data_IF_909590862802
#
_entry.id   IF_909590862802
#
_cell.length_a   1.000
_cell.length_b   1.000
_cell.length_c   1.000
_cell.angle_alpha   90.00
_cell.angle_beta   90.00
_cell.angle_gamma   90.00
#
_symmetry.space_group_name_H-M   'P 1'
#
loop_
_entity.id
_entity.type
_entity.pdbx_description
1 polymer ?
#
# COMPACT_ATOMS: atom_id res chain seq x y z
N UNK A 1 -16.57 52.14 -57.34
CA UNK A 1 -14.81 53.17 -57.15
C UNK A 1 -14.57 52.07 -56.55
N UNK A 2 -13.39 51.30 -56.82
CA UNK A 2 -11.78 51.52 -56.14
C UNK A 2 -11.59 51.42 -55.26
N UNK A 3 -10.90 50.40 -54.15
CA UNK A 3 -9.41 50.06 -54.78
C UNK A 3 -8.46 51.03 -53.36
N UNK A 4 -7.74 50.92 -52.57
CA UNK A 4 -6.41 49.81 -52.45
C UNK A 4 -6.60 49.50 -50.88
N UNK A 5 -6.19 48.20 -50.26
CA UNK A 5 -4.66 47.44 -50.60
C UNK A 5 -3.70 47.98 -49.72
N UNK A 6 -3.15 47.56 -48.44
CA UNK A 6 -1.57 47.47 -48.20
C UNK A 6 -1.51 47.58 -46.11
N UNK A 7 -1.21 46.82 -46.01
CA UNK A 7 -0.07 46.17 -45.62
C UNK A 7 0.32 45.21 -44.77
N UNK A 8 1.45 44.16 -44.71
CA UNK A 8 1.52 42.57 -44.71
C UNK A 8 2.44 42.49 -42.71
N UNK A 9 2.00 41.54 -42.26
CA UNK A 9 2.98 40.70 -41.21
C UNK A 9 2.72 41.25 -39.92
N UNK A 10 2.23 40.46 -39.02
CA UNK A 10 2.60 40.03 -37.70
C UNK A 10 2.31 38.63 -37.18
N UNK A 11 2.69 37.68 -37.89
CA UNK A 11 2.48 36.11 -37.45
C UNK A 11 3.53 36.19 -36.66
N UNK A 12 2.97 35.96 -35.51
CA UNK A 12 3.70 35.97 -34.42
C UNK A 12 3.85 34.56 -34.47
N UNK A 13 4.35 33.59 -34.35
CA UNK A 13 5.03 32.20 -34.83
C UNK A 13 4.83 31.72 -32.88
N UNK A 14 4.09 31.08 -33.10
CA UNK A 14 4.28 30.42 -31.64
C UNK A 14 5.27 29.45 -31.75
N UNK A 15 6.40 29.28 -30.63
CA UNK A 15 7.44 28.81 -30.70
C UNK A 15 7.26 28.24 -29.60
N UNK A 16 6.67 26.83 -29.41
CA UNK A 16 6.66 25.64 -28.69
C UNK A 16 7.50 26.08 -27.51
N UNK A 17 7.36 26.43 -25.85
CA UNK A 17 8.52 26.54 -25.07
C UNK A 17 9.76 25.31 -25.67
N UNK A 18 10.42 25.69 -25.39
CA UNK A 18 12.18 24.82 -25.39
C UNK A 18 11.88 24.00 -24.49
N UNK A 19 11.67 22.95 -24.50
CA UNK A 19 12.10 21.43 -23.90
C UNK A 19 12.99 21.93 -21.89
N UNK A 20 12.52 22.64 -21.59
CA UNK A 20 13.31 22.93 -20.08
C UNK A 20 13.63 21.76 -19.72
N UNK A 21 14.66 20.82 -19.52
CA UNK A 21 15.15 20.12 -19.03
C UNK A 21 14.44 20.12 -17.81
N UNK A 22 13.78 18.48 -17.45
CA UNK A 22 13.17 17.81 -16.06
C UNK A 22 14.00 18.29 -15.29
N UNK A 23 13.29 19.12 -14.41
CA UNK A 23 14.50 18.85 -12.84
C UNK A 23 15.15 17.53 -12.77
N UNK A 24 16.36 17.48 -12.31
CA UNK A 24 16.46 16.06 -11.88
C UNK A 24 15.81 15.68 -10.80
N UNK A 25 15.35 14.25 -11.21
CA UNK A 25 14.43 13.47 -10.21
C UNK A 25 15.29 13.42 -9.22
N UNK A 26 14.69 13.28 -7.73
CA UNK A 26 15.21 13.02 -6.53
C UNK A 26 15.96 11.24 -6.78
N UNK A 27 16.67 10.79 -6.21
CA UNK A 27 16.99 9.92 -6.10
C UNK A 27 16.08 9.21 -5.50
N UNK A 28 15.44 7.60 -5.69
CA UNK A 28 14.74 7.00 -4.78
C UNK A 28 15.35 7.30 -3.30
N UNK A 29 14.28 7.53 -2.64
CA UNK A 29 14.63 6.92 -1.29
C UNK A 29 15.65 5.70 -0.80
N UNK A 30 14.58 4.57 -1.52
CA UNK A 30 15.74 3.09 -1.48
C UNK A 30 16.95 3.17 -2.02
N UNK A 31 17.08 4.09 -3.33
CA UNK A 31 18.47 3.95 -4.04
C UNK A 31 19.34 5.39 -3.15
N UNK A 32 18.79 6.11 -2.37
CA UNK A 32 19.79 6.95 -1.62
C UNK A 32 19.92 6.21 -0.32
N UNK A 33 19.13 5.73 0.39
CA UNK A 33 19.74 4.44 1.13
C UNK A 33 20.60 3.04 0.81
N UNK A 34 20.55 2.66 -0.41
CA UNK A 34 20.90 1.63 -0.99
C UNK A 34 22.56 2.22 -1.15
N UNK A 35 22.87 3.61 -1.54
CA UNK A 35 23.88 3.96 -1.32
C UNK A 35 24.69 4.78 -0.54
N UNK A 36 24.00 4.38 0.95
CA UNK A 36 25.14 3.87 1.87
C UNK A 36 25.63 2.75 2.07
N UNK A 37 27.25 2.68 1.53
CA UNK A 37 27.95 1.52 2.04
C UNK A 37 27.35 0.90 2.55
N UNK A 38 27.29 -0.48 2.65
CA UNK A 38 26.95 -1.40 4.00
C UNK A 38 27.55 -1.07 5.27
N UNK A 39 29.19 -1.11 4.77
CA UNK A 39 30.27 -0.40 5.62
C UNK A 39 29.64 0.72 6.50
N UNK A 40 29.26 2.06 5.88
CA UNK A 40 29.00 3.14 6.41
C UNK A 40 27.68 3.53 7.13
N UNK A 41 26.72 2.61 6.77
CA UNK A 41 25.54 2.18 7.61
C UNK A 41 25.66 0.98 8.68
N UNK A 42 26.52 -0.41 8.89
CA UNK A 42 26.94 -0.39 9.63
C UNK A 42 27.50 -0.14 10.86
N UNK A 43 28.48 0.85 10.21
CA UNK A 43 29.47 1.99 10.97
C UNK A 43 28.39 2.96 12.09
N UNK A 44 27.75 3.36 11.41
CA UNK A 44 26.30 4.65 11.79
C UNK A 44 25.15 3.82 12.98
N UNK A 45 25.64 2.73 12.39
CA UNK A 45 24.71 1.83 13.38
C UNK A 45 25.29 1.29 14.27
N UNK A 46 26.67 0.56 14.04
CA UNK A 46 27.13 0.50 15.09
C UNK A 46 27.70 1.10 16.45
N UNK A 47 27.87 2.55 15.69
CA UNK A 47 28.06 3.72 16.52
C UNK A 47 26.60 3.99 17.65
N UNK A 48 25.44 4.12 16.96
CA UNK A 48 24.28 4.36 17.00
C UNK A 48 23.62 3.35 18.39
N UNK A 49 24.37 1.73 17.85
CA UNK A 49 23.75 0.74 18.58
C UNK A 49 24.59 0.89 20.09
N UNK A 50 26.04 0.41 19.56
CA UNK A 50 26.58 0.83 20.90
C UNK A 50 26.28 2.44 21.83
N UNK A 51 26.03 3.35 21.30
CA UNK A 51 25.18 4.29 21.63
C UNK A 51 23.85 4.31 22.69
N UNK A 52 22.95 3.22 22.10
CA UNK A 52 21.40 2.72 22.56
C UNK A 52 22.01 1.70 23.53
N UNK A 53 22.80 0.38 23.54
CA UNK A 53 23.06 -0.22 24.43
C UNK A 53 23.72 0.44 26.00
N UNK A 54 24.84 1.90 25.58
CA UNK A 54 25.64 2.79 26.47
C UNK A 54 24.16 3.57 27.42
N UNK A 55 23.39 4.16 26.61
CA UNK A 55 21.59 4.38 26.95
C UNK A 55 21.15 3.31 27.67
N UNK A 56 21.04 2.09 27.87
CA UNK A 56 20.56 1.24 28.56
C UNK A 56 20.73 0.87 29.53
N UNK A 57 22.55 0.85 30.13
CA UNK A 57 23.17 0.79 31.27
C UNK A 57 22.78 2.44 32.27
N UNK A 58 21.58 3.00 31.91
CA UNK A 58 21.47 4.29 32.82
C UNK A 58 20.16 3.72 33.70
N UNK A 59 19.68 3.54 34.45
CA UNK A 59 18.25 3.42 35.39
C UNK A 59 17.02 3.71 34.33
N UNK A 60 16.28 3.25 33.73
CA UNK A 60 15.39 3.90 32.79
C UNK A 60 14.04 3.28 33.05
N UNK A 61 13.08 3.96 33.53
CA UNK A 61 11.85 4.36 33.26
C UNK A 61 11.29 3.24 31.94
N UNK A 62 10.40 2.03 32.13
CA UNK A 62 9.33 0.89 31.51
C UNK A 62 8.96 1.60 30.04
N UNK A 63 9.57 1.11 28.84
CA UNK A 63 8.22 1.45 27.91
C UNK A 63 8.91 1.16 26.94
N UNK A 64 9.68 0.60 25.91
CA UNK A 64 10.46 0.34 24.62
C UNK A 64 10.22 -0.94 24.47
N UNK A 65 9.85 -1.21 23.11
CA UNK A 65 9.64 -2.50 22.30
C UNK A 65 10.71 -2.36 20.99
N UNK A 66 10.88 -3.83 20.82
CA UNK A 66 12.48 -4.56 20.12
C UNK A 66 11.99 -5.26 19.25
N UNK A 67 12.33 -5.18 17.64
CA UNK A 67 12.03 -6.33 16.72
C UNK A 67 12.98 -7.55 16.88
N UNK A 68 12.31 -8.36 16.54
CA UNK A 68 12.55 -10.01 17.52
C UNK A 68 12.81 -10.45 15.70
N UNK A 69 14.08 -11.08 15.24
CA UNK A 69 13.84 -12.13 14.33
C UNK A 69 13.73 -13.19 14.84
N UNK A 70 12.41 -13.99 14.34
CA UNK A 70 12.02 -15.05 14.70
C UNK A 70 12.67 -16.27 13.86
N UNK A 71 13.42 -17.37 15.01
CA UNK A 71 13.89 -18.20 14.21
C UNK A 71 13.37 -19.45 13.96
N UNK A 72 12.53 -19.20 12.87
CA UNK A 72 11.43 -20.55 12.07
C UNK A 72 12.38 -21.04 10.99
N UNK A 73 12.72 -22.48 11.42
CA UNK A 73 13.30 -23.05 10.60
C UNK A 73 12.64 -23.70 9.41
N UNK A 74 12.06 -22.47 8.66
CA UNK A 74 11.66 -23.21 6.65
C UNK A 74 12.68 -21.57 5.90
N UNK A 75 13.11 -22.07 5.58
CA UNK A 75 13.66 -21.15 4.29
C UNK A 75 12.37 -20.40 3.14
N UNK A 76 12.23 -19.35 4.07
CA UNK A 76 11.34 -18.64 2.83
C UNK A 76 11.21 -16.93 3.24
N UNK A 77 11.59 -15.89 2.36
CA UNK A 77 11.65 -14.46 2.84
C UNK A 77 10.84 -14.05 3.58
N UNK A 78 9.82 -14.35 4.50
CA UNK A 78 8.87 -13.55 5.02
C UNK A 78 8.81 -13.87 6.36
N UNK A 79 9.91 -13.34 6.83
CA UNK A 79 9.43 -13.43 8.25
C UNK A 79 8.47 -12.07 8.92
N UNK A 80 7.12 -12.19 9.50
CA UNK A 80 6.65 -11.66 10.21
C UNK A 80 7.55 -10.99 11.13
N UNK A 81 7.96 -10.06 11.24
CA UNK A 81 8.53 -9.26 12.50
C UNK A 81 7.56 -8.50 13.79
N UNK A 82 7.90 -9.51 14.58
CA UNK A 82 7.07 -9.00 15.76
C UNK A 82 7.96 -8.01 17.01
N UNK A 83 7.02 -6.79 17.12
CA UNK A 83 7.62 -6.25 17.95
C UNK A 83 7.47 -6.60 19.32
N UNK A 84 7.86 -6.46 20.18
CA UNK A 84 8.12 -6.44 21.39
C UNK A 84 8.89 -6.38 22.91
N UNK A 85 8.42 -5.35 23.25
CA UNK A 85 9.58 -5.06 24.93
C UNK A 85 10.27 -5.35 25.26
N UNK A 86 11.46 -5.14 25.24
CA UNK A 86 12.74 -6.04 25.96
C UNK A 86 11.88 -5.43 27.70
N UNK A 87 12.10 -6.34 27.99
CA UNK A 87 11.62 -6.65 29.64
C UNK A 87 12.90 -6.82 30.77
N UNK A 88 13.06 -7.58 30.24
CA UNK A 88 14.69 -7.77 30.92
C UNK A 88 15.80 -8.39 30.02
N UNK A 89 17.06 -7.72 30.55
CA UNK A 89 18.77 -8.07 30.14
C UNK A 89 19.03 -8.33 31.18
N UNK A 90 19.58 -9.67 30.73
CA UNK A 90 20.26 -10.91 31.59
C UNK A 90 21.74 -10.73 30.88
N UNK A 91 23.00 -10.39 31.64
CA UNK A 91 24.31 -10.74 31.58
C UNK A 91 24.73 -12.14 32.09
N UNK A 92 25.02 -13.32 31.58
CA UNK A 92 25.80 -14.65 32.03
C UNK A 92 26.88 -14.86 31.92
N UNK A 93 28.11 -14.89 32.10
CA UNK A 93 28.98 -15.40 31.38
C UNK A 93 29.73 -14.82 30.25
N UNK A 94 29.55 -13.69 29.82
CA UNK A 94 29.61 -12.84 28.96
C UNK A 94 28.52 -13.25 27.83
N UNK A 95 27.48 -13.79 27.92
CA UNK A 95 26.26 -13.88 27.16
C UNK A 95 25.11 -12.76 27.59
N UNK A 96 24.86 -11.65 26.52
CA UNK A 96 23.01 -11.24 26.65
C UNK A 96 22.26 -12.03 26.44
N UNK A 97 21.34 -12.03 27.48
CA UNK A 97 20.10 -12.31 26.82
C UNK A 97 18.51 -11.77 27.36
N UNK A 98 17.44 -11.46 26.01
CA UNK A 98 16.74 -10.32 26.50
C UNK A 98 15.29 -11.50 26.44
N UNK A 99 14.27 -11.08 27.77
CA UNK A 99 13.55 -10.98 27.68
C UNK A 99 12.54 -10.33 27.10
N UNK A 100 12.08 -10.48 26.04
CA UNK A 100 10.55 -10.06 25.59
C UNK A 100 8.98 -10.29 25.54
N UNK A 101 8.44 -9.12 25.27
CA UNK A 101 6.94 -8.51 25.41
C UNK A 101 6.34 -8.68 24.06
N UNK A 102 5.99 -9.16 23.55
CA UNK A 102 5.35 -8.86 22.45
C UNK A 102 4.07 -8.19 22.62
N UNK A 103 3.66 -7.56 21.08
CA UNK A 103 2.03 -6.45 21.58
C UNK A 103 0.89 -7.25 21.62
N UNK A 104 0.86 -8.22 21.38
CA UNK A 104 -0.24 -9.30 21.85
C UNK A 104 -0.21 -10.37 23.35
N UNK A 105 0.75 -9.30 23.79
CA UNK A 105 0.90 -9.87 25.26
C UNK A 105 1.42 -11.48 25.19
N UNK A 106 2.37 -11.77 24.55
CA UNK A 106 2.90 -12.81 24.58
C UNK A 106 4.54 -12.72 24.72
N UNK A 107 5.34 -13.50 25.88
CA UNK A 107 6.71 -13.49 26.42
C UNK A 107 7.76 -14.02 25.85
N UNK A 108 8.76 -14.29 25.34
CA UNK A 108 9.77 -14.77 24.61
C UNK A 108 11.18 -14.50 25.58
N UNK A 109 12.04 -15.45 26.03
CA UNK A 109 12.71 -15.27 26.38
C UNK A 109 14.53 -16.24 26.10
N UNK A 110 14.18 -16.83 24.85
CA UNK A 110 14.59 -17.70 23.91
C UNK A 110 15.38 -17.24 22.90
N UNK A 111 14.78 -16.22 22.38
CA UNK A 111 15.31 -15.37 21.55
C UNK A 111 17.17 -15.28 21.09
N UNK A 112 17.31 -15.25 20.10
CA UNK A 112 19.05 -15.20 19.92
C UNK A 112 19.43 -13.86 20.34
N UNK A 113 20.10 -13.04 21.01
CA UNK A 113 20.46 -11.99 20.87
C UNK A 113 20.99 -11.18 19.56
N UNK A 114 20.78 -11.72 18.58
CA UNK A 114 21.76 -11.74 17.61
C UNK A 114 20.71 -10.95 16.51
N UNK A 115 19.28 -11.66 17.12
CA UNK A 115 18.26 -11.36 16.51
C UNK A 115 17.48 -9.90 17.08
N UNK A 116 17.68 -9.07 17.82
CA UNK A 116 17.33 -8.66 18.66
C UNK A 116 17.92 -6.94 18.30
N UNK A 117 17.16 -6.28 17.61
CA UNK A 117 17.72 -4.77 16.86
C UNK A 117 17.20 -3.91 18.10
N UNK A 118 17.86 -3.45 19.00
CA UNK A 118 17.07 -2.16 19.98
C UNK A 118 16.89 -1.32 18.92
N UNK A 119 15.40 -0.74 18.51
CA UNK A 119 15.15 0.20 17.93
C UNK A 119 13.69 1.16 18.54
N UNK A 120 14.18 2.48 18.35
CA UNK A 120 13.15 3.04 19.08
C UNK A 120 11.75 3.52 18.11
N UNK A 121 10.83 3.65 19.37
CA UNK A 121 9.51 3.80 19.15
C UNK A 121 9.02 5.28 19.62
N UNK A 122 8.61 5.97 18.79
CA UNK A 122 8.68 7.56 19.32
C UNK A 122 6.96 7.30 18.95
N UNK A 123 5.71 7.78 19.96
CA UNK A 123 4.88 8.44 19.99
C UNK A 123 4.62 9.72 19.31
N UNK A 124 4.37 9.77 18.04
CA UNK A 124 3.82 11.07 17.15
C UNK A 124 2.32 11.26 17.39
N UNK A 125 1.35 10.81 17.51
CA UNK A 125 0.43 11.18 17.59
C UNK A 125 -0.71 10.31 18.52
N UNK A 126 -1.51 10.89 19.55
CA UNK A 126 -2.60 9.53 19.75
C UNK A 126 -4.11 10.44 20.20
N UNK A 127 -4.88 9.97 19.25
CA UNK A 127 -6.14 10.17 20.17
C UNK A 127 -6.90 8.94 20.39
N UNK A 128 -8.24 9.17 20.60
CA UNK A 128 -9.39 8.23 20.89
C UNK A 128 -9.51 6.92 19.29
N UNK A 129 -9.00 7.34 18.47
CA UNK A 129 -9.12 6.53 17.13
C UNK A 129 -8.05 5.98 16.97
N UNK A 130 -6.93 7.12 16.78
CA UNK A 130 -5.47 7.17 15.75
C UNK A 130 -4.64 6.60 16.69
N UNK A 131 -3.44 6.13 16.41
CA UNK A 131 -2.07 6.11 17.51
C UNK A 131 -1.10 6.25 15.82
N UNK A 132 -0.25 7.45 15.90
CA UNK A 132 0.54 7.43 15.13
C UNK A 132 2.10 7.47 15.36
N UNK A 133 3.10 6.62 14.94
CA UNK A 133 4.08 6.26 15.94
C UNK A 133 5.03 6.14 14.69
N UNK A 134 6.59 6.52 14.38
CA UNK A 134 7.54 6.97 14.33
C UNK A 134 8.53 5.65 15.06
N UNK A 135 8.75 4.67 13.77
CA UNK A 135 9.61 3.13 13.89
C UNK A 135 9.98 2.56 12.87
N UNK A 136 10.04 1.12 12.68
CA UNK A 136 10.95 0.82 11.62
C UNK A 136 9.70 -0.10 11.35
N UNK A 137 10.57 -0.64 9.73
CA UNK A 137 9.40 -1.13 9.11
C UNK A 137 10.58 -2.36 8.10
N UNK A 138 11.14 -3.41 8.30
CA UNK A 138 11.89 -4.18 7.66
C UNK A 138 11.83 -4.32 6.24
N UNK A 139 12.62 -4.29 5.38
CA UNK A 139 12.29 -4.41 3.94
C UNK A 139 13.58 -5.56 3.48
N UNK A 140 13.66 -6.57 2.89
CA UNK A 140 14.51 -7.59 2.75
C UNK A 140 15.68 -7.79 4.11
N UNK A 141 14.87 -7.87 5.05
CA UNK A 141 15.87 -8.22 6.12
C UNK A 141 16.70 -6.85 7.27
N UNK A 142 16.02 -5.46 6.48
CA UNK A 142 16.96 -4.53 6.51
C UNK A 142 16.19 -3.71 7.59
N UNK A 143 15.80 -3.43 8.85
CA UNK A 143 14.96 -2.11 9.40
C UNK A 143 14.98 -1.40 8.46
N UNK A 144 13.87 -0.25 8.55
CA UNK A 144 14.01 1.38 7.39
C UNK A 144 13.41 2.50 8.68
N UNK A 145 13.87 3.51 9.06
CA UNK A 145 12.84 4.40 9.61
C UNK A 145 11.51 4.57 9.14
N UNK A 146 10.38 4.45 9.40
CA UNK A 146 9.17 4.49 9.05
C UNK A 146 8.00 4.95 10.19
N UNK A 147 6.58 5.88 9.35
CA UNK A 147 5.90 6.45 10.15
C UNK A 147 4.95 5.59 9.50
N UNK A 148 3.87 4.79 11.05
CA UNK A 148 3.31 4.16 10.93
C UNK A 148 1.68 4.41 11.86
N UNK A 149 0.85 3.95 10.98
CA UNK A 149 -0.60 4.17 11.29
C UNK A 149 -1.37 3.00 11.81
N UNK A 150 -1.90 3.33 13.61
CA UNK A 150 -2.79 2.35 13.82
C UNK A 150 -4.21 2.44 13.94
N UNK A 151 -5.12 2.16 14.25
CA UNK A 151 -6.52 2.54 14.99
C UNK A 151 -6.42 1.90 16.25
N UNK A 152 -7.20 2.62 17.44
CA UNK A 152 -6.54 2.15 18.78
C UNK A 152 -7.88 0.62 19.03
N UNK A 153 -8.52 0.70 18.05
CA UNK A 153 -9.43 -0.93 18.14
C UNK A 153 -8.55 -2.01 17.79
N UNK A 154 -7.71 -1.61 17.04
CA UNK A 154 -6.36 -2.84 17.05
C UNK A 154 -5.27 -2.05 16.77
N UNK A 155 -4.65 -2.08 18.04
CA UNK A 155 -3.52 -1.45 18.22
C UNK A 155 -1.77 -2.10 17.17
N UNK A 156 -2.02 -3.52 17.22
CA UNK A 156 -1.17 -4.46 16.75
C UNK A 156 -1.28 -4.41 15.46
N UNK A 157 -2.25 -3.77 14.46
CA UNK A 157 -2.12 -3.97 12.91
C UNK A 157 -2.14 -2.48 12.65
N UNK A 158 -0.76 -2.56 12.00
CA UNK A 158 -0.49 -1.49 10.98
C UNK A 158 -1.27 -1.02 9.76
N UNK A 159 -2.50 0.00 10.12
CA UNK A 159 -2.97 0.20 8.85
C UNK A 159 -2.30 0.91 7.53
N UNK A 160 -1.12 1.73 8.07
CA UNK A 160 -0.42 1.77 6.88
C UNK A 160 0.77 2.60 7.53
N UNK A 161 1.52 2.68 6.29
CA UNK A 161 3.22 3.25 6.64
C UNK A 161 3.94 4.12 5.50
N UNK A 162 4.59 4.93 5.71
CA UNK A 162 5.44 5.66 5.11
C UNK A 162 6.96 5.75 5.34
N UNK A 163 7.76 5.56 4.75
CA UNK A 163 9.70 5.23 4.95
C UNK A 163 9.78 7.17 5.62
N UNK A 164 10.77 6.91 6.29
CA UNK A 164 11.12 8.20 6.53
C UNK A 164 12.56 8.22 6.47
N UNK A 165 13.07 9.32 5.41
CA UNK A 165 14.34 10.02 5.59
C UNK A 165 14.28 11.37 6.13
N UNK A 166 15.19 11.44 7.26
CA UNK A 166 15.79 12.65 7.41
C UNK A 166 14.33 13.33 8.62
N UNK A 167 13.76 11.75 9.22
CA UNK A 167 12.61 12.18 9.63
C UNK A 167 11.13 12.51 9.01
N UNK A 168 11.06 12.85 7.84
CA UNK A 168 10.14 13.19 6.84
C UNK A 168 9.79 11.89 5.75
N UNK A 169 8.59 11.77 5.94
CA UNK A 169 7.61 10.90 4.91
C UNK A 169 8.64 10.89 3.45
N UNK A 170 8.65 10.21 2.93
CA UNK A 170 8.79 9.86 1.59
C UNK A 170 7.39 8.75 1.18
N UNK A 171 7.34 9.11 -0.54
CA UNK A 171 6.37 9.19 -1.32
C UNK A 171 6.85 7.88 -2.63
N UNK A 172 8.01 7.58 -2.58
CA UNK A 172 8.68 7.00 -3.86
C UNK A 172 8.85 5.45 -3.50
N UNK A 173 8.04 5.39 -2.47
CA UNK A 173 7.94 3.46 -2.30
C UNK A 173 6.32 2.99 -1.68
N UNK A 174 5.95 2.04 -1.82
CA UNK A 174 5.04 1.40 -0.99
C UNK A 174 5.50 0.38 0.07
N UNK A 175 5.76 0.53 1.46
CA UNK A 175 6.10 0.02 2.37
C UNK A 175 5.39 -1.29 2.61
N UNK A 176 4.42 -1.47 2.12
CA UNK A 176 3.41 -3.23 2.41
C UNK A 176 3.28 -3.37 0.80
N UNK A 177 2.79 -4.75 0.93
CA UNK A 177 2.67 -5.26 -0.68
C UNK A 177 0.85 -5.20 -0.61
N UNK A 178 0.38 -4.95 0.30
CA UNK A 178 -1.15 -4.65 0.18
C UNK A 178 -1.13 -3.21 -0.83
N UNK A 179 -0.53 -2.27 -0.51
CA UNK A 179 -0.71 -1.11 -1.11
C UNK A 179 0.26 -0.91 -2.50
N UNK A 180 0.94 -1.66 -2.62
CA UNK A 180 1.57 -2.36 -4.21
C UNK A 180 0.69 -2.46 -4.85
N UNK A 181 -0.21 -3.43 -4.24
CA UNK A 181 -0.96 -4.28 -5.09
C UNK A 181 -2.01 -3.07 -5.67
N UNK A 182 -2.69 -2.74 -4.81
CA UNK A 182 -4.02 -1.90 -4.75
C UNK A 182 -3.47 -1.07 -5.91
N UNK A 183 -2.22 -0.23 -6.00
CA UNK A 183 -1.62 0.94 -7.00
C UNK A 183 -1.55 -0.01 -8.78
N UNK A 184 -1.38 -1.51 -8.20
CA UNK A 184 -1.18 -2.13 -9.72
C UNK A 184 -1.85 -2.31 -11.26
N UNK A 185 -3.54 -1.75 -10.67
CA UNK A 185 -4.51 -1.81 -11.93
C UNK A 185 -4.22 -0.44 -12.44
N UNK A 186 -3.03 0.56 -12.10
CA UNK A 186 -2.98 1.97 -12.23
C UNK A 186 -2.37 1.90 -13.95
N UNK A 187 -1.45 0.64 -14.05
CA UNK A 187 -0.61 -0.12 -15.60
C UNK A 187 -1.35 0.30 -16.63
N UNK A 188 -2.98 -0.18 -16.67
CA UNK A 188 -4.05 -0.48 -17.55
C UNK A 188 -3.92 0.82 -18.38
N UNK A 189 -3.36 2.03 -17.70
CA UNK A 189 -4.31 3.17 -18.44
C UNK A 189 -2.99 4.11 -18.42
N UNK A 190 -1.66 4.00 -17.58
CA UNK A 190 -0.91 5.09 -18.17
C UNK A 190 -0.31 5.64 -19.54
N UNK A 191 -0.48 4.54 -20.34
CA UNK A 191 -0.92 5.03 -21.67
C UNK A 191 -1.83 5.90 -22.33
N UNK A 192 -3.01 6.01 -21.55
CA UNK A 192 -4.17 7.18 -22.29
C UNK A 192 -3.49 8.50 -21.85
N UNK A 193 -2.55 8.62 -21.48
CA UNK A 193 -2.26 9.84 -20.91
C UNK A 193 -2.20 11.21 -22.22
N UNK A 194 -2.62 10.46 -23.10
CA UNK A 194 -2.37 11.40 -24.28
C UNK A 194 -3.79 12.13 -24.76
N UNK A 195 -5.36 11.13 -24.27
CA UNK A 195 -5.95 11.83 -24.10
C UNK A 195 -6.68 12.21 -22.55
N UNK A 196 -5.65 12.74 -22.16
CA UNK A 196 -5.81 13.46 -20.23
C UNK A 196 -4.79 12.59 -19.46
N UNK A 197 -5.26 13.42 -18.20
CA UNK A 197 -5.00 12.63 -17.03
C UNK A 197 -5.97 11.36 -16.68
N UNK A 198 -5.50 10.13 -16.10
CA UNK A 198 -6.27 8.94 -15.69
C UNK A 198 -7.10 9.63 -14.36
N UNK A 199 -8.38 9.63 -14.59
CA UNK A 199 -9.57 10.22 -13.57
C UNK A 199 -9.04 8.77 -12.30
N UNK A 200 -8.96 9.05 -11.09
CA UNK A 200 -8.91 8.04 -10.75
C UNK A 200 -10.03 8.02 -9.12
N UNK A 201 -10.24 7.33 -8.49
CA UNK A 201 -10.98 7.72 -7.33
C UNK A 201 -10.19 6.26 -6.07
N UNK A 202 -10.08 6.90 -5.00
CA UNK A 202 -9.59 5.94 -4.14
C UNK A 202 -10.64 6.30 -2.75
N UNK A 203 -11.34 5.10 -2.77
CA UNK A 203 -12.24 4.63 -1.30
C UNK A 203 -11.57 4.44 -0.07
N UNK A 204 -11.21 5.20 0.76
CA UNK A 204 -10.39 4.99 1.99
C UNK A 204 -8.76 5.97 1.65
N UNK A 205 -8.46 6.59 2.70
CA UNK A 205 -7.63 7.41 2.52
C UNK A 205 -6.30 6.65 3.60
N UNK A 206 -6.67 5.87 4.17
CA UNK A 206 -5.76 5.23 5.55
C UNK A 206 -4.27 6.42 6.08
N UNK A 207 -3.15 6.52 5.57
CA UNK A 207 -2.17 7.06 6.03
C UNK A 207 -1.95 8.07 5.26
N UNK A 208 -2.67 7.80 3.56
CA UNK A 208 -2.87 8.80 2.72
C UNK A 208 -1.34 8.12 1.75
N UNK A 209 -0.54 7.17 1.85
CA UNK A 209 0.54 6.48 1.36
C UNK A 209 0.30 6.16 0.28
N UNK A 210 -1.50 5.57 -0.08
CA UNK A 210 -0.99 5.39 -1.93
C UNK A 210 -1.68 6.45 -2.53
N UNK A 211 -2.23 7.24 -2.31
CA UNK A 211 -2.51 8.48 -3.02
C UNK A 211 -1.61 9.16 -3.35
N UNK A 212 -0.64 9.44 -2.09
CA UNK A 212 0.56 10.46 -2.32
C UNK A 212 1.73 9.66 -3.45
N UNK A 213 1.96 8.39 -2.98
CA UNK A 213 2.82 8.02 -3.97
C UNK A 213 2.58 7.78 -5.00
N UNK A 214 1.05 7.62 -5.71
CA UNK A 214 0.64 7.51 -7.13
C UNK A 214 0.95 9.09 -7.54
N UNK A 215 0.75 10.10 -6.73
CA UNK A 215 0.66 11.55 -6.90
C UNK A 215 2.09 11.82 -7.46
N UNK A 216 2.99 11.31 -6.73
CA UNK A 216 4.80 11.53 -7.24
C UNK A 216 4.44 10.55 -8.41
N UNK A 217 4.33 9.74 -8.00
CA UNK A 217 5.45 8.61 -9.30
C UNK A 217 4.28 9.24 -10.78
N UNK A 218 3.30 9.49 -10.99
CA UNK A 218 2.20 9.53 -11.94
C UNK A 218 2.27 11.03 -12.24
N UNK A 219 2.87 11.87 -11.31
CA UNK A 219 2.62 13.23 -11.99
C UNK A 219 1.29 13.67 -12.24
N UNK A 220 1.95 14.76 -13.40
CA UNK A 220 0.24 15.17 -13.96
C UNK A 220 -0.40 14.04 -15.08
N UNK A 221 -0.21 12.65 -14.83
CA UNK A 221 -0.77 11.50 -15.64
C UNK A 221 -2.05 11.06 -14.47
N UNK A 222 -2.07 11.45 -13.69
CA UNK A 222 -3.51 11.02 -13.19
C UNK A 222 -3.81 12.14 -12.13
N UNK A 223 -5.39 12.69 -12.22
CA UNK A 223 -5.88 12.99 -11.29
C UNK A 223 -6.80 12.09 -10.43
N UNK A 224 -6.78 12.62 -8.82
CA UNK A 224 -6.81 11.28 -7.90
C UNK A 224 -8.15 12.37 -7.02
N UNK A 225 -9.48 11.44 -6.92
CA UNK A 225 -10.12 11.69 -5.82
C UNK A 225 -10.53 11.16 -4.96
N UNK A 226 -9.95 11.21 -3.47
CA UNK A 226 -9.75 10.06 -1.85
C UNK A 226 -11.26 10.85 -1.69
N UNK A 227 -11.08 9.48 -1.05
CA UNK A 227 -12.87 9.34 -0.23
C UNK A 227 -12.87 9.35 1.22
N UNK A 228 -13.03 9.85 2.26
CA UNK A 228 -12.62 9.19 3.35
C UNK A 228 -13.57 9.32 4.39
N UNK A 229 -14.35 8.83 5.22
CA UNK A 229 -15.14 9.07 5.65
C UNK A 229 -15.25 9.78 7.30
N UNK A 230 -13.83 9.66 7.69
CA UNK A 230 -13.18 9.91 9.47
C UNK A 230 -12.55 11.37 9.01
N UNK A 231 -12.71 12.43 9.30
CA UNK A 231 -11.63 13.73 9.40
C UNK A 231 -10.52 13.77 10.02
N UNK A 232 -10.90 12.65 11.10
CA UNK A 232 -9.76 12.15 12.36
C UNK A 232 -8.59 11.82 11.02
N UNK A 233 -8.67 11.17 10.89
CA UNK A 233 -8.03 9.42 9.44
C UNK A 233 -7.48 10.71 8.85
N UNK A 234 -8.88 11.92 7.65
CA UNK A 234 -7.90 12.61 6.67
C UNK A 234 -6.79 13.68 7.34
N UNK A 235 -7.16 14.17 8.82
CA UNK A 235 -5.97 15.03 9.15
C UNK A 235 -4.80 14.90 9.64
N UNK A 236 -4.99 13.21 9.86
CA UNK A 236 -3.39 12.12 10.56
C UNK A 236 -2.72 12.05 8.83
N UNK A 237 -3.14 11.91 7.69
CA UNK A 237 -2.70 11.68 6.60
C UNK A 237 -1.85 12.77 5.87
N UNK A 238 -2.88 13.84 5.87
CA UNK A 238 -2.07 15.28 5.83
C UNK A 238 -0.69 16.19 6.74
N UNK A 239 -1.13 15.62 7.92
CA UNK A 239 -0.55 16.61 9.34
C UNK A 239 1.41 15.33 9.05
N UNK A 240 0.77 13.93 9.62
CA UNK A 240 1.67 13.54 9.76
C UNK A 240 2.62 12.78 8.43
N UNK A 241 1.68 12.07 7.68
CA UNK A 241 2.58 11.43 6.41
C UNK A 241 2.58 12.59 5.14
N UNK A 242 2.03 13.68 5.16
CA UNK A 242 2.53 14.77 4.22
C UNK A 242 1.60 14.02 2.84
N UNK A 243 0.67 13.79 2.89
CA UNK A 243 -0.80 14.40 2.13
C UNK A 243 -1.02 15.51 1.56
N UNK A 244 -1.26 16.03 0.33
CA UNK A 244 -1.03 17.03 -0.15
C UNK A 244 -2.46 17.80 -1.22
N UNK A 245 -3.18 18.15 -0.88
CA UNK A 245 -4.53 17.99 -2.03
C UNK A 245 -3.64 19.87 -2.77
N UNK A 246 -3.69 19.11 -4.11
CA UNK A 246 -3.43 19.74 -5.68
C UNK A 246 -4.27 19.90 -6.73
N UNK A 247 -3.92 20.11 -7.60
CA UNK A 247 -4.96 20.35 -8.56
C UNK A 247 -5.37 18.76 -9.31
N UNK A 248 -4.11 18.25 -8.56
CA UNK A 248 -3.97 16.57 -9.52
C UNK A 248 -4.41 15.40 -7.80
N UNK A 249 -4.72 15.80 -6.94
CA UNK A 249 -4.83 15.05 -5.71
C UNK A 249 -5.80 16.00 -5.09
N UNK A 250 -6.82 15.26 -4.96
CA UNK A 250 -8.28 16.20 -3.95
C UNK A 250 -9.62 14.94 -3.08
N UNK A 251 -8.71 15.60 -1.64
CA UNK A 251 -9.45 14.67 -0.64
C UNK A 251 -10.85 15.01 -0.48
N UNK A 252 -11.90 14.43 -0.03
CA UNK A 252 -13.27 14.71 0.40
C UNK A 252 -13.58 13.87 1.57
N UNK A 253 -13.93 14.75 2.74
CA UNK A 253 -14.63 14.41 4.09
C UNK A 253 -16.79 13.97 3.50
N UNK A 254 -16.50 12.25 3.04
CA UNK A 254 -17.76 11.91 3.03
C UNK A 254 -17.54 10.48 3.11
N UNK A 255 -18.60 9.97 2.76
CA UNK A 255 -19.16 8.74 2.67
C UNK A 255 -18.48 7.75 1.06
N UNK A 256 -18.22 7.04 1.14
CA UNK A 256 -17.76 6.53 -0.03
C UNK A 256 -18.61 5.88 -1.06
N UNK A 257 -19.85 5.13 -0.25
CA UNK A 257 -21.08 4.27 -1.43
C UNK A 257 -21.41 5.69 -2.20
N UNK A 258 -21.93 6.77 -1.16
CA UNK A 258 -22.73 8.04 -1.49
C UNK A 258 -21.78 9.07 -2.62
N UNK A 259 -20.52 9.39 -2.50
CA UNK A 259 -19.70 9.62 -3.52
C UNK A 259 -19.64 9.09 -5.01
N UNK A 260 -19.57 7.61 -5.06
CA UNK A 260 -19.93 7.09 -6.14
C UNK A 260 -21.22 7.26 -6.75
N UNK A 261 -22.58 6.98 -6.32
CA UNK A 261 -23.81 7.83 -5.91
C UNK A 261 -24.38 8.76 -6.54
N UNK A 262 -23.34 10.35 -6.30
CA UNK A 262 -23.68 10.80 -6.61
C UNK A 262 -22.78 11.17 -7.78
N UNK A 263 -21.78 10.37 -8.60
CA UNK A 263 -20.85 10.30 -9.36
C UNK A 263 -21.37 10.55 -10.97
N UNK A 264 -21.14 11.59 -11.52
CA UNK A 264 -21.51 10.92 -13.15
C UNK A 264 -20.94 10.07 -13.69
N UNK A 265 -22.14 9.13 -14.82
CA UNK A 265 -21.41 8.80 -15.35
C UNK A 265 -20.48 8.88 -15.99
N UNK A 266 -19.18 7.25 -15.73
CA UNK A 266 -18.27 7.86 -16.52
C UNK A 266 -17.25 8.52 -16.51
N UNK A 267 -17.17 9.16 -14.68
CA UNK A 267 -16.58 10.10 -14.01
C UNK A 267 -15.10 9.32 -13.84
N UNK A 268 -14.85 7.90 -13.63
CA UNK A 268 -13.50 7.30 -13.65
C UNK A 268 -12.60 6.40 -14.58
N UNK A 269 -11.73 6.60 -14.64
CA UNK A 269 -10.93 5.20 -15.21
C UNK A 269 -10.69 4.09 -14.44
N UNK A 270 -10.43 4.74 -12.78
CA UNK A 270 -9.87 3.55 -12.31
C UNK A 270 -10.81 4.62 -10.96
N UNK A 271 -11.33 2.88 -10.26
CA UNK A 271 -11.62 2.84 -8.67
C UNK A 271 -10.97 2.01 -7.97
N UNK A 272 -10.32 2.45 -6.87
CA UNK A 272 -10.02 1.96 -5.98
C UNK A 272 -10.69 2.19 -4.47
N UNK A 273 -11.11 0.95 -4.34
CA UNK A 273 -12.19 0.26 -2.66
C UNK A 273 -10.51 0.07 -1.91
N UNK A 274 -10.57 0.85 -0.85
CA UNK A 274 -9.68 0.26 0.23
C UNK A 274 -10.39 1.25 1.60
N UNK A 275 -11.59 0.24 1.95
CA UNK A 275 -12.42 1.14 2.61
C UNK A 275 -12.46 -0.16 3.98
N UNK A 276 -12.37 0.26 5.12
CA UNK A 276 -11.85 -1.22 6.41
C UNK A 276 -13.14 -0.50 7.50
N UNK A 277 -14.04 -1.26 8.10
CA UNK A 277 -14.89 -1.07 8.90
C UNK A 277 -14.65 -1.98 10.23
N UNK A 278 -13.72 -1.70 11.40
CA UNK A 278 -12.94 -2.40 12.18
C UNK A 278 -13.58 -1.86 13.61
N UNK A 279 -14.45 -1.20 13.73
CA UNK A 279 -15.87 -1.48 14.50
C UNK A 279 -16.89 -2.23 14.42
N UNK A 280 -17.39 -2.95 13.77
CA UNK A 280 -18.10 -3.80 12.90
C UNK A 280 -17.90 -5.34 14.07
N UNK A 281 -18.75 -5.76 15.05
CA UNK A 281 -18.90 -6.31 15.86
C UNK A 281 -18.82 -8.14 15.24
N UNK A 282 -18.92 -7.84 14.28
CA UNK A 282 -19.69 -9.55 13.49
C UNK A 282 -18.44 -9.89 12.57
N UNK A 283 -17.36 -9.87 12.77
CA UNK A 283 -15.55 -10.46 12.48
C UNK A 283 -15.50 -11.50 13.64
N UNK A 284 -15.79 -10.98 15.02
CA UNK A 284 -15.50 -12.15 15.98
C UNK A 284 -16.72 -13.82 16.00
N UNK A 285 -16.68 -14.52 15.15
CA UNK A 285 -16.98 -15.69 15.55
C UNK A 285 -17.28 -16.24 14.03
N UNK A 286 -17.40 -15.80 12.90
CA UNK A 286 -17.78 -16.48 11.44
C UNK A 286 -15.99 -16.54 10.97
N UNK A 287 -15.81 -17.60 10.76
CA UNK A 287 -14.77 -17.93 9.75
C UNK A 287 -15.25 -17.42 8.17
N UNK A 288 -16.42 -17.52 7.48
CA UNK A 288 -16.37 -16.59 6.10
C UNK A 288 -16.86 -15.56 6.61
N UNK A 289 -16.71 -14.81 7.56
CA UNK A 289 -17.26 -12.99 7.22
C UNK A 289 -16.60 -12.47 6.29
N UNK A 290 -16.75 -11.25 6.27
CA UNK A 290 -16.58 -10.46 5.10
C UNK A 290 -15.52 -9.46 6.17
N UNK A 291 -14.35 -9.39 5.90
CA UNK A 291 -13.66 -8.41 6.96
C UNK A 291 -13.18 -6.68 6.49
N UNK A 292 -12.79 -7.02 5.52
CA UNK A 292 -13.03 -5.60 4.09
C UNK A 292 -13.28 -6.08 2.44
N UNK A 293 -13.86 -4.98 2.29
CA UNK A 293 -14.24 -3.70 2.73
C UNK A 293 -15.57 -3.75 3.47
N UNK A 294 -16.80 -2.93 3.80
CA UNK A 294 -17.78 -2.91 4.44
C UNK A 294 -18.61 -3.36 3.29
N UNK A 295 -20.17 -4.34 3.52
CA UNK A 295 -20.59 -5.06 3.00
C UNK A 295 -21.21 -4.59 1.43
N UNK A 296 -21.48 -3.01 2.27
CA UNK A 296 -21.98 -2.13 1.11
C UNK A 296 -21.55 -2.17 0.10
N UNK A 297 -19.97 -2.35 0.07
CA UNK A 297 -18.98 -2.16 -1.31
C UNK A 297 -19.56 -3.01 -2.20
N UNK A 298 -19.50 -4.38 -1.90
CA UNK A 298 -19.53 -5.65 -2.35
C UNK A 298 -21.30 -6.16 -2.69
N UNK A 299 -21.86 -5.41 -2.15
CA UNK A 299 -23.44 -5.53 -2.57
C UNK A 299 -23.75 -5.27 -4.21
N UNK A 300 -24.66 -6.83 -4.51
CA UNK A 300 -25.05 -6.41 -6.10
C UNK A 300 -25.42 -5.44 -6.52
N UNK A 301 -26.32 -4.64 -5.83
CA UNK A 301 -26.90 -3.65 -6.27
C UNK A 301 -25.74 -1.88 -6.51
N UNK A 302 -24.77 -2.13 -5.54
CA UNK A 302 -23.63 -1.54 -5.33
C UNK A 302 -22.75 -1.54 -7.03
N UNK A 303 -22.44 -2.58 -6.86
CA UNK A 303 -21.34 -3.01 -8.03
C UNK A 303 -22.16 -2.87 -9.47
N UNK A 304 -23.22 -3.23 -9.52
CA UNK A 304 -23.81 -3.17 -10.89
C UNK A 304 -24.97 -2.29 -11.37
N UNK A 305 -24.78 -0.98 -9.80
CA UNK A 305 -25.38 0.28 -10.19
C UNK A 305 -24.30 1.04 -9.97
N UNK A 306 -23.84 2.06 -8.74
CA UNK A 306 -23.23 2.96 -8.81
C UNK A 306 -22.02 3.11 -8.69
N UNK A 307 -21.68 2.01 -8.59
CA UNK A 307 -19.43 1.35 -8.89
C UNK A 307 -19.88 1.23 -11.03
N UNK A 308 -20.82 0.50 -11.49
CA UNK A 308 -20.31 0.73 -13.03
C UNK A 308 -20.92 1.79 -13.81
N UNK A 309 -22.11 2.41 -13.65
CA UNK A 309 -22.46 3.53 -14.09
C UNK A 309 -21.21 4.71 -13.98
N UNK A 310 -20.42 4.74 -12.69
CA UNK A 310 -19.03 6.01 -12.25
C UNK A 310 -18.31 5.52 -13.38
N UNK A 311 -18.09 3.54 -13.65
CA UNK A 311 -16.76 3.97 -14.47
C UNK A 311 -17.12 3.97 -15.92
N UNK A 312 -15.95 4.30 -16.62
CA UNK A 312 -15.70 4.60 -18.27
C UNK A 312 -15.85 3.45 -18.96
N UNK A 313 -15.84 3.44 -20.26
CA UNK A 313 -16.04 2.50 -21.06
C UNK A 313 -15.00 1.26 -21.13
N UNK A 314 -13.65 2.02 -20.88
CA UNK A 314 -12.35 1.17 -20.31
C UNK A 314 -11.66 1.46 -19.39
N UNK A 315 -12.54 1.27 -18.28
CA UNK A 315 -12.13 1.67 -16.90
C UNK A 315 -12.07 0.02 -16.27
N UNK A 316 -10.76 0.32 -14.62
CA UNK A 316 -11.23 -0.85 -13.98
C UNK A 316 -11.08 -0.58 -12.60
N UNK A 317 -11.70 -1.19 -11.88
CA UNK A 317 -11.92 -1.46 -10.51
C UNK A 317 -10.82 -2.05 -9.74
N UNK A 318 -10.37 -1.91 -8.26
CA UNK A 318 -9.76 -2.59 -7.75
C UNK A 318 -10.59 -2.74 -6.05
N UNK A 319 -10.31 -3.76 -5.72
CA UNK A 319 -11.11 -3.70 -4.18
C UNK A 319 -9.95 -4.87 -3.44
N UNK A 320 -9.47 -4.39 -2.17
CA UNK A 320 -9.12 -4.77 -1.34
C UNK A 320 -10.31 -5.85 -0.61
N UNK A 321 -9.73 -6.96 -0.41
CA UNK A 321 -10.64 -7.87 0.29
C UNK A 321 -9.96 -8.82 1.19
N UNK A 322 -10.51 -8.83 2.18
CA UNK A 322 -9.94 -10.05 3.38
C UNK A 322 -11.71 -10.41 3.66
N UNK A 323 -11.52 -11.84 3.77
CA UNK A 323 -13.00 -12.48 3.49
C UNK A 323 -12.37 -13.99 3.67
N UNK A 324 -13.30 -14.74 4.81
CA UNK A 324 -12.94 -16.08 4.38
C UNK A 324 -13.29 -16.80 3.10
N UNK A 325 -13.15 -18.07 3.44
CA UNK A 325 -13.17 -18.64 1.79
C UNK A 325 -14.78 -18.81 1.10
N UNK A 326 -15.43 -19.14 1.52
CA UNK A 326 -16.76 -19.15 0.93
C UNK A 326 -17.40 -17.96 0.26
N UNK A 327 -16.97 -16.73 1.24
CA UNK A 327 -17.26 -15.15 0.52
C UNK A 327 -16.93 -15.17 -0.22
N UNK A 328 -15.18 -15.35 -0.20
CA UNK A 328 -14.35 -14.75 -1.40
C UNK A 328 -14.55 -16.11 -2.68
N UNK A 329 -15.24 -17.09 -2.57
CA UNK A 329 -16.05 -17.62 -3.92
C UNK A 329 -17.32 -17.24 -4.39
N UNK A 330 -18.14 -16.74 -3.49
CA UNK A 330 -19.35 -15.52 -3.67
C UNK A 330 -18.83 -14.30 -4.65
N UNK A 331 -17.63 -13.84 -4.33
CA UNK A 331 -17.23 -12.46 -5.01
C UNK A 331 -17.16 -12.29 -6.17
N UNK A 332 -15.93 -13.31 -5.84
CA UNK A 332 -15.40 -14.15 -7.68
C UNK A 332 -16.40 -14.39 -8.71
N UNK A 333 -17.82 -15.11 -7.97
CA UNK A 333 -19.21 -15.31 -8.61
C UNK A 333 -19.67 -13.87 -9.10
N UNK A 334 -19.68 -13.29 -8.07
CA UNK A 334 -20.33 -11.93 -8.64
C UNK A 334 -19.31 -10.89 -9.67
N UNK A 335 -17.77 -10.59 -9.04
CA UNK A 335 -17.52 -10.16 -10.19
C UNK A 335 -17.27 -10.78 -11.38
N UNK A 336 -17.33 -11.61 -11.67
CA UNK A 336 -17.32 -12.96 -12.63
C UNK A 336 -19.21 -12.33 -13.55
N UNK A 337 -20.10 -11.95 -12.65
CA UNK A 337 -20.96 -11.64 -13.32
C UNK A 337 -21.08 -9.96 -14.17
N UNK A 338 -20.06 -9.36 -13.48
CA UNK A 338 -20.62 -8.04 -13.34
C UNK A 338 -19.75 -7.32 -14.20
N UNK A 339 -18.24 -7.83 -14.28
CA UNK A 339 -17.28 -7.15 -15.32
C UNK A 339 -16.69 -8.07 -16.26
N UNK A 340 -16.20 -7.30 -17.49
CA UNK A 340 -15.75 -8.29 -18.93
C UNK A 340 -14.40 -9.00 -18.67
N UNK A 341 -13.53 -8.61 -17.85
CA UNK A 341 -12.79 -9.13 -17.28
C UNK A 341 -12.38 -9.81 -16.19
N UNK A 342 -11.57 -10.13 -15.06
CA UNK A 342 -11.68 -10.46 -13.64
C UNK A 342 -10.53 -11.32 -13.11
N UNK A 343 -9.35 -10.29 -12.61
CA UNK A 343 -8.20 -10.89 -11.89
C UNK A 343 -8.32 -10.82 -10.51
N UNK A 344 -7.42 -11.71 -10.00
CA UNK A 344 -7.22 -11.81 -8.60
C UNK A 344 -5.65 -11.82 -8.41
N UNK A 345 -5.05 -10.39 -7.66
CA UNK A 345 -3.66 -10.53 -6.80
C UNK A 345 -3.92 -10.72 -5.36
N UNK A 346 -3.28 -12.24 -5.45
CA UNK A 346 -3.66 -13.14 -4.19
C UNK A 346 -2.32 -12.47 -3.28
N UNK A 347 -2.37 -11.67 -2.19
CA UNK A 347 -1.35 -11.69 -1.13
C UNK A 347 -1.20 -12.33 0.22
N UNK A 348 -2.80 -12.56 0.52
CA UNK A 348 -3.04 -13.46 1.60
C UNK A 348 -2.53 -12.73 3.32
N UNK A 349 -3.93 -12.53 3.63
CA UNK A 349 -4.85 -12.79 3.78
C UNK A 349 -5.72 -11.48 3.08
N UNK A 350 -4.82 -10.57 2.64
CA UNK A 350 -5.59 -9.28 1.31
C UNK A 350 -5.39 -10.26 0.04
N UNK A 351 -6.59 -10.14 -0.71
CA UNK A 351 -6.81 -10.25 -2.22
C UNK A 351 -7.89 -9.31 -2.84
N UNK A 352 -6.49 -8.85 -3.99
CA UNK A 352 -7.49 -7.58 -4.84
C UNK A 352 -7.92 -8.14 -5.96
N UNK A 353 -9.34 -7.72 -5.77
CA UNK A 353 -10.03 -8.34 -7.24
C UNK A 353 -10.26 -7.05 -8.15
N UNK A 354 -9.81 -7.09 -9.19
CA UNK A 354 -8.99 -6.41 -10.33
C UNK A 354 -10.59 -6.47 -11.35
N UNK A 355 -11.71 -6.11 -11.55
CA UNK A 355 -12.83 -5.90 -12.30
C UNK A 355 -12.20 -4.72 -13.30
N UNK A 356 -12.61 -5.40 -15.00
CA UNK A 356 -12.40 -4.45 -16.14
C UNK A 356 -13.51 -4.75 -16.62
N UNK A 357 -14.09 -3.13 -17.11
CA UNK A 357 -15.55 -2.94 -17.85
C UNK A 357 -14.93 -3.70 -19.68
N UNK A 358 -13.96 -3.60 -19.93
CA UNK A 358 -13.75 -3.91 -20.84
C UNK A 358 -12.81 -5.66 -21.16
N UNK A 359 -13.33 -6.74 -22.07
CA UNK A 359 -12.59 -8.20 -22.04
C UNK A 359 -10.79 -7.25 -22.08
N UNK A 360 -10.01 -8.10 -21.09
CA UNK A 360 -8.30 -7.71 -21.09
C UNK A 360 -7.99 -9.48 -21.15
N UNK A 361 -6.74 -9.54 -22.07
CA UNK A 361 -6.22 -10.59 -21.61
C UNK A 361 -4.90 -10.82 -20.59
N UNK A 362 -4.65 -10.83 -19.59
CA UNK A 362 -3.43 -10.18 -19.24
C UNK A 362 -2.82 -11.56 -18.39
N UNK A 363 -1.55 -12.34 -19.02
CA UNK A 363 -0.74 -13.19 -18.34
C UNK A 363 -0.07 -12.71 -17.11
N UNK A 364 0.67 -13.38 -15.97
CA UNK A 364 1.36 -12.62 -15.15
C UNK A 364 2.92 -12.36 -16.38
N UNK A 365 3.04 -13.02 -17.47
CA UNK A 365 4.29 -12.03 -18.38
C UNK A 365 3.89 -11.12 -19.24
N UNK A 366 2.72 -10.65 -19.43
CA UNK A 366 2.21 -9.51 -20.15
C UNK A 366 1.88 -8.45 -19.30
N UNK A 367 1.03 -8.93 -17.95
CA UNK A 367 1.58 -7.97 -16.78
C UNK A 367 3.07 -7.03 -16.47
N UNK A 368 3.62 -7.84 -16.42
CA UNK A 368 5.39 -7.38 -15.89
C UNK A 368 5.71 -6.75 -17.25
N UNK A 369 5.46 -7.55 -18.66
CA UNK A 369 5.68 -6.50 -20.01
C UNK A 369 5.16 -4.82 -19.72
N UNK A 370 4.28 -4.95 -19.27
CA UNK A 370 3.25 -3.85 -18.99
C UNK A 370 4.25 -2.79 -17.94
N UNK A 371 3.87 -3.86 -16.80
CA UNK A 371 4.95 -2.39 -15.80
C UNK A 371 6.21 -2.50 -15.95
N UNK A 372 7.20 -2.95 -17.15
CA UNK A 372 8.08 -2.89 -17.31
C UNK A 372 8.14 -1.61 -18.35
N UNK A 373 7.15 -1.60 -19.11
CA UNK A 373 7.16 -0.56 -20.01
C UNK A 373 7.00 1.08 -19.26
N UNK A 374 6.57 0.73 -17.99
CA UNK A 374 6.43 2.42 -17.44
C UNK A 374 6.90 2.07 -15.77
N UNK A 375 8.63 2.55 -16.23
CA UNK A 375 9.48 2.29 -14.80
C UNK A 375 9.03 2.90 -13.57
N UNK A 376 8.24 3.69 -13.42
CA UNK A 376 8.35 4.92 -12.29
C UNK A 376 7.53 4.06 -11.29
N UNK A 377 5.99 3.20 -11.98
CA UNK A 377 5.22 2.56 -10.91
C UNK A 377 5.97 1.34 -10.59
N UNK A 378 6.81 0.84 -11.85
CA UNK A 378 7.52 -0.89 -11.58
C UNK A 378 7.92 -0.47 -10.35
N UNK A 379 9.51 0.38 -10.55
CA UNK A 379 10.27 0.35 -9.36
C UNK A 379 9.60 0.79 -8.07
N UNK A 380 8.11 1.16 -7.92
CA UNK A 380 7.58 1.01 -6.50
C UNK A 380 6.90 -0.47 -6.19
N UNK A 381 6.44 -1.09 -7.02
CA UNK A 381 5.80 -2.59 -6.63
C UNK A 381 7.18 -3.84 -6.64
N UNK A 382 8.11 -3.58 -5.59
CA UNK A 382 9.12 -5.10 -5.74
C UNK A 382 8.40 -5.99 -5.71
N UNK A 383 7.72 -5.89 -4.52
CA UNK A 383 7.03 -7.77 -3.81
C UNK A 383 6.14 -7.99 -4.77
N UNK A 384 5.28 -7.25 -5.05
CA UNK A 384 4.08 -7.75 -6.23
C UNK A 384 4.94 -7.94 -7.33
N UNK A 385 5.74 -7.75 -7.71
CA UNK A 385 6.97 -8.16 -8.87
C UNK A 385 7.13 -9.82 -8.69
N UNK A 386 7.72 -9.75 -7.78
CA UNK A 386 7.73 -11.20 -7.22
C UNK A 386 7.18 -11.80 -7.37
N UNK A 387 5.95 -11.72 -6.73
CA UNK A 387 4.26 -12.41 -6.46
C UNK A 387 3.57 -12.87 -7.81
N UNK A 388 3.77 -11.80 -9.03
CA UNK A 388 3.53 -11.93 -9.76
C UNK A 388 4.28 -13.36 -10.88
N UNK A 389 5.25 -13.29 -10.70
CA UNK A 389 7.00 -13.77 -11.55
C UNK A 389 6.70 -15.07 -10.76
N UNK A 390 6.05 -15.78 -9.78
CA UNK A 390 6.10 -16.63 -9.25
C UNK A 390 4.46 -17.43 -9.32
N UNK A 391 3.83 -16.68 -10.01
CA UNK A 391 2.72 -17.10 -10.26
C UNK A 391 2.05 -18.64 -10.74
N UNK A 392 3.26 -18.73 -11.50
CA UNK A 392 3.13 -20.25 -11.70
C UNK A 392 3.55 -21.56 -10.88
N UNK A 393 4.61 -21.34 -9.82
CA UNK A 393 5.15 -21.65 -8.88
C UNK A 393 4.31 -22.16 -7.48
N UNK A 394 3.00 -20.99 -7.45
CA UNK A 394 2.13 -21.22 -6.42
C UNK A 394 0.84 -21.65 -7.18
N UNK A 395 0.31 -22.18 -8.60
CA UNK A 395 -0.85 -22.96 -8.64
C UNK A 395 -0.68 -24.07 -8.00
N UNK A 396 0.73 -24.31 -7.19
CA UNK A 396 0.91 -26.17 -6.92
C UNK A 396 0.47 -26.28 -5.50
N UNK A 397 0.82 -24.93 -4.99
CA UNK A 397 1.36 -24.78 -3.62
C UNK A 397 0.81 -24.18 -2.13
N UNK A 398 0.43 -22.75 -2.92
CA UNK A 398 0.23 -21.81 -2.37
C UNK A 398 -0.56 -20.30 -2.78
N UNK A 399 -1.65 -19.95 -2.56
CA UNK A 399 -2.80 -18.81 -3.02
C UNK A 399 -2.11 -17.66 -2.75
N UNK A 400 -0.63 -17.24 -3.96
CA UNK A 400 -0.13 -16.02 -4.32
C UNK A 400 0.28 -15.96 -5.38
N UNK A 401 0.02 -14.27 -5.89
CA UNK A 401 0.36 -14.42 -7.21
C UNK A 401 -0.77 -13.43 -7.82
N UNK A 402 -0.56 -13.72 -9.51
CA UNK A 402 -1.74 -12.81 -9.83
C UNK A 402 -2.65 -14.13 -10.89
N UNK A 403 -3.96 -14.15 -10.57
CA UNK A 403 -4.61 -15.25 -11.00
C UNK A 403 -5.74 -15.00 -12.03
N UNK A 404 -6.40 -15.56 -12.96
CA UNK A 404 -7.88 -15.04 -13.52
C UNK A 404 -9.04 -15.37 -12.33
N UNK A 405 -9.78 -14.65 -12.32
CA UNK A 405 -10.74 -14.84 -11.23
C UNK A 405 -11.41 -16.69 -11.42
N UNK A 406 -11.34 -16.97 -12.47
CA UNK A 406 -11.87 -18.49 -12.52
C UNK A 406 -10.59 -19.61 -11.85
N UNK A 407 -9.17 -19.48 -12.14
CA UNK A 407 -8.19 -20.18 -11.16
C UNK A 407 -8.52 -19.91 -10.27
N UNK A 408 -8.53 -18.56 -9.72
CA UNK A 408 -8.45 -18.04 -8.35
C UNK A 408 -9.56 -19.13 -7.37
N UNK A 409 -10.77 -18.61 -8.03
CA UNK A 409 -12.24 -19.51 -7.62
C UNK A 409 -11.61 -20.66 -7.48
N UNK A 410 -11.28 -21.52 -8.41
CA UNK A 410 -10.74 -23.27 -8.27
C UNK A 410 -10.05 -22.99 -7.44
N UNK A 411 -8.94 -22.55 -7.07
CA UNK A 411 -8.11 -23.13 -6.27
C UNK A 411 -8.24 -22.54 -4.64
N UNK A 412 -9.69 -22.12 -4.90
CA UNK A 412 -10.41 -21.46 -3.53
C UNK A 412 -10.94 -22.90 -2.88
N UNK A 413 -11.46 -23.43 -3.79
CA UNK A 413 -12.50 -24.68 -3.73
C UNK A 413 -11.46 -26.29 -2.98
N UNK A 414 -10.26 -26.06 -3.78
CA UNK A 414 -9.36 -27.21 -3.70
C UNK A 414 -8.89 -26.78 -2.13
N UNK A 415 -8.51 -25.68 -1.28
CA UNK A 415 -8.59 -25.64 -0.03
C UNK A 415 -7.00 -24.65 0.35
N UNK A 416 -6.66 -24.63 -0.68
CA UNK A 416 -5.45 -24.08 -1.48
C UNK A 416 -5.26 -23.00 0.05
N UNK A 417 -6.33 -22.21 0.64
CA UNK A 417 -6.24 -21.04 1.32
C UNK A 417 -5.99 -21.58 2.79
N UNK A 418 -4.67 -21.00 3.00
CA UNK A 418 -4.45 -21.51 4.74
C UNK A 418 -5.38 -20.06 5.26
N UNK A 419 -6.90 -20.36 6.04
CA UNK A 419 -7.38 -19.35 6.47
C UNK A 419 -6.88 -19.27 8.25
#
# INVERSE_FOLDING_TARGET
>A
MSIDKAGDDDRVEYVPPNRTRAAPRPQSALATMANLSAEDFRRRFEDEWVQALQQVQKPYEVGQIVEALGSGTTRDTYALYYTAEIKEISEDGGRTTFTLLYEDGTEDDEINPMFVKPNTRALVYEDDLLKVIDGHIAVKGIAYPARLLAFQSCPQLYQSAAMLVDNKPVHDCFPFEQHQALALPLIFHLDKTEDGPVRAALIGIGGGNVPTTIRYVAQDSVTMDVVELSGEVINAACKYFGAVQDDHLRIHEQDGVAFLEAAEAGAFDLVLIDAADFESKDIQDDPDALEVPPPTFVDQAFLMGPLTRALSIDATCCYNIIAGRNKLIELADLFKQTFASVYVMATDPNYFFVGCTQPREVSPEALLELLRGWKPLYDTLPDVIKLVEKTSECLDDTLLGWFTVDEFRRMCENEKIVV
#
